data_IF_999172126325
#
_entry.id   IF_999172126325
#
_cell.length_a   1.000
_cell.length_b   1.000
_cell.length_c   1.000
_cell.angle_alpha   90.00
_cell.angle_beta   90.00
_cell.angle_gamma   90.00
#
_symmetry.space_group_name_H-M   'P 1'
#
loop_
_entity.id
_entity.type
_entity.pdbx_description
1 polymer ?
#
# COMPACT_ATOMS: atom_id res chain seq x y z
N UNK A 1 80.05 -21.51 -18.37
CA UNK A 1 80.08 -21.03 -19.78
C UNK A 1 79.03 -19.90 -20.26
N UNK A 2 79.13 -19.04 -20.57
CA UNK A 2 78.54 -18.42 -21.89
C UNK A 2 77.47 -18.35 -22.07
N UNK A 3 76.36 -17.39 -21.99
CA UNK A 3 76.18 -16.04 -22.39
C UNK A 3 76.40 -16.16 -23.91
N UNK A 4 74.56 -16.05 -24.32
CA UNK A 4 74.12 -15.38 -25.62
C UNK A 4 72.62 -15.01 -25.63
N UNK A 5 71.95 -14.14 -24.90
CA UNK A 5 71.25 -13.04 -26.60
C UNK A 5 70.20 -13.59 -27.30
N UNK A 6 69.26 -13.36 -27.25
CA UNK A 6 68.49 -12.35 -28.02
C UNK A 6 67.12 -11.54 -27.72
N UNK A 7 67.68 -9.79 -28.31
CA UNK A 7 66.67 -9.39 -28.03
C UNK A 7 65.53 -8.99 -29.46
N UNK A 8 64.18 -9.18 -29.54
CA UNK A 8 63.43 -8.70 -30.02
C UNK A 8 62.07 -7.69 -29.39
N UNK A 9 62.59 -6.14 -30.03
CA UNK A 9 61.37 -5.00 -29.34
C UNK A 9 60.05 -6.04 -30.63
N UNK A 10 58.47 -5.95 -30.16
CA UNK A 10 57.62 -5.39 -31.12
C UNK A 10 56.70 -4.40 -30.11
N UNK A 11 56.58 -3.43 -30.30
CA UNK A 11 55.63 -2.01 -32.12
C UNK A 11 54.24 -3.29 -31.49
N UNK A 12 53.31 -2.64 -31.00
CA UNK A 12 52.93 -1.46 -30.78
C UNK A 12 51.94 -0.95 -31.67
N UNK A 13 50.01 -1.51 -31.36
CA UNK A 13 49.00 -0.51 -31.09
C UNK A 13 48.13 -0.77 -30.40
N UNK A 14 47.71 0.14 -29.89
CA UNK A 14 46.70 -0.25 -28.17
C UNK A 14 45.67 0.39 -29.38
N UNK A 15 44.62 -0.43 -30.00
CA UNK A 15 43.67 0.49 -30.40
C UNK A 15 42.70 0.73 -29.39
N UNK A 16 42.46 1.82 -28.74
CA UNK A 16 41.48 2.39 -27.94
C UNK A 16 40.16 2.40 -28.56
N UNK A 17 39.16 1.13 -28.10
CA UNK A 17 37.72 1.02 -28.87
C UNK A 17 36.98 1.81 -27.85
N UNK A 18 36.41 2.66 -28.51
CA UNK A 18 35.10 3.50 -27.57
C UNK A 18 34.02 2.65 -27.45
N UNK A 19 33.45 2.02 -26.35
CA UNK A 19 32.61 1.72 -26.38
C UNK A 19 31.41 2.55 -25.77
N UNK A 20 30.79 2.86 -26.86
CA UNK A 20 29.32 3.94 -26.59
C UNK A 20 28.41 2.63 -25.82
N UNK A 21 28.31 2.75 -24.59
CA UNK A 21 27.32 2.29 -23.47
C UNK A 21 26.19 2.52 -23.76
N UNK A 22 25.40 2.01 -24.38
CA UNK A 22 23.87 2.21 -24.54
C UNK A 22 22.78 2.16 -23.56
N UNK A 23 23.10 3.11 -22.81
CA UNK A 23 22.04 3.12 -21.35
C UNK A 23 21.22 2.66 -21.63
N UNK A 24 20.49 1.65 -20.97
CA UNK A 24 19.43 1.18 -21.32
C UNK A 24 18.09 2.09 -20.41
N UNK A 25 17.27 2.85 -20.41
CA UNK A 25 16.53 3.56 -19.77
C UNK A 25 15.58 2.57 -19.88
N UNK A 26 15.87 2.00 -18.44
CA UNK A 26 14.78 1.00 -17.53
C UNK A 26 13.36 1.98 -17.27
N UNK A 27 12.37 1.39 -18.24
CA UNK A 27 11.52 2.21 -17.15
C UNK A 27 11.26 1.56 -15.99
N UNK A 28 11.03 2.76 -15.06
CA UNK A 28 11.11 2.10 -13.60
C UNK A 28 9.48 2.72 -13.61
N UNK A 29 9.08 1.28 -13.24
CA UNK A 29 7.50 0.83 -13.26
C UNK A 29 7.25 2.03 -11.52
N UNK A 30 6.82 2.93 -11.48
CA UNK A 30 6.92 3.48 -9.72
C UNK A 30 5.51 2.46 -9.24
N UNK A 31 5.76 2.08 -7.83
CA UNK A 31 4.50 1.80 -7.49
C UNK A 31 3.47 2.81 -6.96
N UNK A 32 2.55 2.20 -7.43
CA UNK A 32 1.14 3.40 -7.71
C UNK A 32 0.91 3.30 -5.65
N UNK A 33 0.05 4.27 -5.69
CA UNK A 33 -0.02 4.49 -4.24
C UNK A 33 -1.44 4.83 -4.05
N UNK A 34 -2.64 4.49 -3.31
CA UNK A 34 -3.70 4.82 -3.21
C UNK A 34 -3.96 5.27 -1.95
N UNK A 35 -4.04 6.73 -2.08
CA UNK A 35 -4.09 7.28 -0.22
C UNK A 35 -5.80 7.31 0.22
N UNK A 36 -5.91 7.18 1.17
CA UNK A 36 -7.51 7.31 1.73
C UNK A 36 -6.62 8.52 3.43
N UNK A 37 -7.55 9.19 2.88
CA UNK A 37 -6.98 10.38 4.48
C UNK A 37 -8.43 11.14 4.39
N UNK A 38 -9.35 11.14 3.88
CA UNK A 38 -11.39 11.41 3.84
C UNK A 38 -11.82 10.66 4.86
N UNK A 39 -12.52 11.21 5.84
CA UNK A 39 -13.17 10.25 6.65
C UNK A 39 -14.34 9.43 5.58
N UNK A 40 -13.98 7.88 5.97
CA UNK A 40 -14.91 6.44 5.54
C UNK A 40 -16.12 6.95 5.28
N UNK A 41 -16.59 7.83 6.29
CA UNK A 41 -18.51 7.92 6.42
C UNK A 41 -19.26 9.01 5.89
N UNK A 42 -17.81 10.09 5.35
CA UNK A 42 -18.28 11.23 4.81
C UNK A 42 -19.74 10.97 3.76
N UNK A 43 -20.79 11.22 3.77
CA UNK A 43 -21.86 12.10 3.30
C UNK A 43 -22.96 10.50 3.60
N UNK A 44 -22.09 9.99 4.51
CA UNK A 44 -23.61 8.80 4.81
C UNK A 44 -24.26 8.83 6.18
N UNK A 45 -25.36 8.39 7.08
CA UNK A 45 -25.80 8.09 7.99
C UNK A 45 -25.07 6.58 9.30
N UNK A 46 -24.42 6.17 8.59
CA UNK A 46 -23.69 5.99 9.44
C UNK A 46 -22.99 6.31 10.75
N UNK A 47 -22.78 5.15 11.84
CA UNK A 47 -22.41 5.73 13.23
C UNK A 47 -23.96 6.39 13.90
N UNK A 48 -24.78 6.32 13.09
CA UNK A 48 -26.00 7.23 13.77
C UNK A 48 -27.04 6.93 13.49
N UNK A 49 -27.56 6.24 12.37
CA UNK A 49 -28.46 5.30 11.89
C UNK A 49 -27.87 3.47 13.24
N UNK A 50 -29.33 3.42 13.67
CA UNK A 50 -28.94 1.82 14.17
C UNK A 50 -28.91 0.54 13.19
N UNK A 51 -27.75 -0.29 13.79
CA UNK A 51 -27.77 -1.58 13.08
C UNK A 51 -26.97 -0.92 12.20
N UNK A 52 -25.96 -2.05 11.56
CA UNK A 52 -25.23 -2.21 10.50
C UNK A 52 -25.22 -1.19 9.00
N UNK A 53 -24.70 -0.58 8.94
CA UNK A 53 -24.53 0.14 7.98
C UNK A 53 -23.55 0.12 6.78
N UNK A 54 -23.62 -0.15 5.34
CA UNK A 54 -22.59 -0.63 4.63
C UNK A 54 -22.90 0.43 3.77
N UNK A 55 -21.92 1.00 3.53
CA UNK A 55 -21.29 2.29 2.81
C UNK A 55 -20.61 2.02 1.63
N UNK A 56 -20.44 2.91 0.50
CA UNK A 56 -19.81 2.84 -0.59
C UNK A 56 -19.74 4.14 -1.43
N UNK A 57 -20.28 5.05 -0.95
CA UNK A 57 -20.18 6.59 -1.29
C UNK A 57 -18.99 7.01 -1.74
N UNK A 58 -17.49 6.42 -1.18
CA UNK A 58 -16.33 6.92 -1.25
C UNK A 58 -15.14 5.52 -1.80
N UNK A 59 -15.92 4.71 -2.57
CA UNK A 59 -15.99 3.37 -3.44
C UNK A 59 -14.62 3.92 -4.49
N UNK A 60 -13.27 3.76 -4.41
CA UNK A 60 -12.47 3.67 -5.44
C UNK A 60 -12.36 2.39 -6.42
N UNK A 61 -12.48 2.64 -7.66
CA UNK A 61 -12.44 1.42 -8.67
C UNK A 61 -10.80 1.36 -9.15
N UNK A 62 -10.29 0.26 -8.86
CA UNK A 62 -8.92 0.23 -9.01
C UNK A 62 -8.58 -1.42 -10.09
N UNK A 63 -8.33 -0.68 -11.62
CA UNK A 63 -8.65 -1.59 -12.69
C UNK A 63 -6.71 -2.56 -12.78
N UNK A 64 -6.14 -1.26 -12.49
CA UNK A 64 -4.60 -1.46 -12.59
C UNK A 64 -3.94 -2.02 -11.11
N UNK A 65 -4.72 -1.94 -9.94
CA UNK A 65 -4.22 -2.34 -9.06
C UNK A 65 -2.72 -3.84 -8.56
N UNK A 66 -1.53 -3.34 -8.70
CA UNK A 66 -0.90 -4.68 -9.06
C UNK A 66 -0.05 -4.77 -7.46
N UNK A 67 -0.68 -6.35 -7.27
CA UNK A 67 -0.19 -6.61 -5.72
C UNK A 67 1.37 -6.66 -5.36
N UNK A 68 2.21 -6.63 -6.52
CA UNK A 68 4.07 -7.00 -6.31
C UNK A 68 4.27 -5.45 -6.02
N UNK A 69 3.98 -4.21 -5.89
CA UNK A 69 4.50 -2.92 -6.44
C UNK A 69 3.09 -2.17 -5.30
N UNK A 70 2.05 -1.93 -5.54
CA UNK A 70 1.34 -0.93 -5.36
C UNK A 70 0.64 -1.51 -3.72
N UNK A 71 0.55 -0.22 -3.23
CA UNK A 71 0.03 0.23 -1.67
C UNK A 71 -1.29 1.17 -1.26
N UNK A 72 -1.73 0.51 -0.37
CA UNK A 72 -2.85 1.16 0.22
C UNK A 72 -2.09 2.29 1.26
N UNK A 73 -2.38 3.68 1.00
CA UNK A 73 -1.72 4.17 2.33
C UNK A 73 -2.68 4.78 2.96
N UNK A 74 -2.63 4.80 3.96
CA UNK A 74 -3.59 5.26 5.11
C UNK A 74 -3.60 6.36 6.29
N UNK A 75 -4.18 7.42 6.47
CA UNK A 75 -4.22 7.96 7.28
C UNK A 75 -4.83 7.53 8.52
N UNK A 76 -3.77 7.18 9.50
CA UNK A 76 -4.34 6.14 10.33
C UNK A 76 -5.14 6.95 11.59
N UNK A 77 -5.10 8.47 11.81
CA UNK A 77 -5.69 9.01 13.12
C UNK A 77 -6.97 9.21 11.86
N UNK A 78 -7.14 9.58 10.67
CA UNK A 78 -8.84 9.57 10.44
C UNK A 78 -9.62 8.26 10.23
N UNK A 79 -8.69 7.10 10.93
CA UNK A 79 -9.27 5.50 10.87
C UNK A 79 -9.22 5.67 12.23
N UNK A 80 -9.17 6.29 13.54
CA UNK A 80 -8.87 5.58 14.84
C UNK A 80 -7.92 4.86 15.12
N UNK A 81 -6.99 4.32 14.66
CA UNK A 81 -5.82 3.71 14.19
C UNK A 81 -4.18 4.29 14.41
N UNK A 82 -3.52 3.14 15.06
CA UNK A 82 -2.25 3.42 15.43
C UNK A 82 -1.55 4.09 14.02
N UNK A 83 -0.13 4.16 14.54
CA UNK A 83 0.73 4.83 13.73
C UNK A 83 1.23 3.60 12.79
N UNK A 84 1.03 2.25 13.11
CA UNK A 84 1.29 1.14 12.70
C UNK A 84 0.74 -0.04 12.57
N UNK A 85 0.57 -1.05 11.52
CA UNK A 85 -0.89 -1.90 11.25
C UNK A 85 -0.07 -3.46 11.45
N UNK A 86 -0.84 -3.97 12.15
CA UNK A 86 -0.60 -5.05 12.40
C UNK A 86 -1.37 -5.95 11.34
N UNK A 87 -0.80 -6.64 10.29
CA UNK A 87 -1.10 -7.23 9.37
C UNK A 87 -1.41 -9.00 9.03
N UNK A 88 -2.73 -9.50 9.28
CA UNK A 88 -2.70 -11.20 8.19
C UNK A 88 -3.35 -11.40 7.28
N UNK A 89 -2.84 -12.16 6.75
CA UNK A 89 -3.56 -13.15 6.06
C UNK A 89 -3.39 -14.63 6.26
N UNK A 90 -5.07 -14.74 6.04
CA UNK A 90 -5.42 -16.18 6.24
C UNK A 90 -6.46 -16.55 5.93
N UNK A 91 -7.24 -17.97 6.25
CA UNK A 91 -8.46 -18.59 6.26
C UNK A 91 -8.77 -18.16 7.49
N UNK A 92 -10.19 -17.83 7.57
CA UNK A 92 -10.81 -17.15 9.02
C UNK A 92 -10.36 -18.19 10.37
N UNK A 93 -10.26 -19.45 10.06
CA UNK A 93 -9.69 -20.13 11.18
C UNK A 93 -7.96 -19.47 11.76
N UNK A 94 -7.45 -19.00 10.73
CA UNK A 94 -6.05 -18.73 11.00
C UNK A 94 -5.75 -17.22 11.68
N UNK A 95 -6.81 -16.70 11.68
CA UNK A 95 -7.43 -15.43 12.53
C UNK A 95 -7.12 -14.97 13.83
N UNK A 96 -5.95 -14.31 14.85
CA UNK A 96 -5.42 -13.95 15.71
C UNK A 96 -7.20 -13.74 16.68
N UNK A 97 -7.06 -13.70 17.24
CA UNK A 97 -8.41 -13.25 18.49
C UNK A 97 -7.66 -12.17 18.94
N UNK A 98 -6.80 -10.93 18.75
CA UNK A 98 -6.54 -9.72 18.69
C UNK A 98 -5.39 -8.92 18.11
N UNK A 99 -4.92 -8.37 18.32
CA UNK A 99 -3.96 -7.33 17.39
C UNK A 99 -3.55 -7.54 15.85
N UNK A 100 -4.79 -7.61 15.00
CA UNK A 100 -4.68 -7.33 13.62
C UNK A 100 -5.65 -6.29 13.42
N UNK A 101 -4.85 -5.31 12.37
CA UNK A 101 -5.36 -4.02 12.22
C UNK A 101 -5.30 -4.31 10.43
N UNK A 102 -5.51 -5.11 9.92
CA UNK A 102 -5.64 -5.46 8.56
C UNK A 102 -5.89 -6.79 8.42
N UNK A 103 -7.12 -7.25 8.08
CA UNK A 103 -7.21 -9.01 7.84
C UNK A 103 -7.43 -8.78 6.15
N UNK A 104 -6.91 -9.88 5.41
CA UNK A 104 -6.77 -10.40 4.04
C UNK A 104 -7.37 -11.69 4.67
N UNK A 105 -8.32 -11.72 4.47
CA UNK A 105 -9.92 -12.83 4.58
C UNK A 105 -10.00 -13.97 2.82
N UNK A 106 -9.17 -15.14 3.12
CA UNK A 106 -9.39 -15.81 2.06
C UNK A 106 -10.42 -16.90 1.89
N UNK A 107 -11.42 -16.74 2.82
CA UNK A 107 -12.56 -17.49 2.76
C UNK A 107 -13.43 -16.81 1.58
N UNK A 108 -13.91 -17.33 0.78
CA UNK A 108 -14.71 -17.16 -0.17
C UNK A 108 -16.51 -17.59 0.13
N UNK A 109 -16.69 -17.65 1.21
CA UNK A 109 -18.15 -18.71 1.52
C UNK A 109 -18.32 -18.62 3.24
N UNK A 110 -19.19 -18.25 3.71
CA UNK A 110 -19.50 -18.85 5.44
C UNK A 110 -20.24 -19.89 5.54
N UNK A 111 -21.04 -20.19 4.79
CA UNK A 111 -22.25 -21.70 5.02
C UNK A 111 -22.17 -22.62 4.00
N UNK A 112 -21.31 -22.37 2.94
CA UNK A 112 -21.32 -23.61 1.64
C UNK A 112 -22.59 -23.68 1.07
N UNK A 113 -23.15 -22.53 1.06
CA UNK A 113 -24.13 -22.63 -0.01
C UNK A 113 -23.94 -21.48 -1.69
N UNK A 114 -23.64 -21.86 -2.45
CA UNK A 114 -23.50 -20.75 -3.27
C UNK A 114 -24.66 -19.79 -3.57
N UNK A 115 -25.58 -19.89 -3.71
CA UNK A 115 -26.82 -18.98 -3.23
C UNK A 115 -27.13 -18.35 -2.21
N UNK A 116 -26.07 -17.94 -1.17
CA UNK A 116 -26.16 -16.91 -0.03
C UNK A 116 -24.75 -16.17 -0.38
N UNK A 117 -24.85 -14.57 -0.89
CA UNK A 117 -23.98 -13.84 -1.20
C UNK A 117 -22.69 -13.74 -0.04
N UNK A 118 -21.28 -14.19 -0.52
CA UNK A 118 -20.61 -13.21 -0.02
C UNK A 118 -20.18 -11.75 -0.37
N UNK A 119 -20.89 -11.10 0.62
CA UNK A 119 -20.81 -9.80 0.50
C UNK A 119 -19.75 -9.33 1.95
N UNK A 120 -19.76 -8.08 1.95
CA UNK A 120 -18.95 -7.01 3.10
C UNK A 120 -19.55 -7.74 4.12
N UNK A 121 -20.54 -7.32 4.69
CA UNK A 121 -21.50 -8.09 5.94
C UNK A 121 -20.70 -9.02 6.39
N UNK A 122 -21.34 -10.18 5.50
CA UNK A 122 -20.86 -11.77 5.84
C UNK A 122 -19.57 -11.98 6.22
N UNK A 123 -18.10 -11.31 5.31
CA UNK A 123 -16.72 -11.22 5.78
C UNK A 123 -17.00 -11.02 7.14
N UNK A 124 -17.27 -9.14 7.28
CA UNK A 124 -17.07 -8.93 8.58
C UNK A 124 -17.75 -9.93 9.94
N UNK A 125 -18.99 -10.26 9.75
CA UNK A 125 -19.74 -11.33 11.14
C UNK A 125 -18.56 -12.50 10.74
N UNK A 126 -18.00 -13.05 9.64
CA UNK A 126 -16.73 -13.92 9.91
C UNK A 126 -15.37 -13.44 10.59
N UNK A 127 -14.95 -12.22 10.20
CA UNK A 127 -13.81 -12.04 11.48
C UNK A 127 -13.85 -11.85 12.69
N UNK A 128 -15.33 -11.21 12.95
CA UNK A 128 -16.33 -10.15 14.16
C UNK A 128 -16.01 -11.96 14.72
N UNK A 129 -16.62 -13.37 14.68
CA UNK A 129 -16.35 -14.11 14.96
C UNK A 129 -14.94 -14.63 15.40
N UNK A 130 -13.84 -14.12 15.07
CA UNK A 130 -12.44 -14.69 15.52
C UNK A 130 -11.78 -13.55 16.62
N UNK A 131 -12.30 -12.38 15.91
CA UNK A 131 -11.50 -11.68 17.09
C UNK A 131 -12.58 -10.95 18.14
N UNK A 132 -11.38 -10.56 19.31
CA UNK A 132 -12.39 -10.78 20.69
C UNK A 132 -11.98 -9.29 21.11
N UNK A 133 -10.81 -8.59 20.59
CA UNK A 133 -10.30 -6.92 20.99
C UNK A 133 -11.48 -6.07 19.98
N UNK A 134 -11.89 -5.26 20.83
CA UNK A 134 -12.80 -4.17 20.06
C UNK A 134 -11.41 -3.13 19.74
N UNK A 135 -11.86 -3.36 18.38
CA UNK A 135 -10.78 -1.99 17.55
C UNK A 135 -11.13 -1.84 15.80
N UNK A 136 -11.02 -0.88 15.09
CA UNK A 136 -11.22 -0.53 13.97
C UNK A 136 -10.58 -0.93 13.03
N UNK A 137 -10.29 -1.16 11.85
CA UNK A 137 -9.62 -1.74 10.98
C UNK A 137 -10.37 -1.66 9.80
N UNK A 138 -9.13 -2.56 9.22
CA UNK A 138 -9.46 -2.74 7.80
C UNK A 138 -9.35 -4.44 7.22
N UNK A 139 -10.16 -4.82 6.13
CA UNK A 139 -10.15 -6.08 5.66
C UNK A 139 -10.72 -6.28 4.07
N UNK A 140 -9.63 -7.34 3.56
CA UNK A 140 -9.39 -7.37 2.09
C UNK A 140 -10.52 -8.93 2.20
N UNK A 141 -11.78 -8.57 1.35
CA UNK A 141 -12.39 -9.97 0.78
C UNK A 141 -12.52 -10.06 -0.25
N UNK A 142 -12.83 -11.40 -0.79
CA UNK A 142 -13.61 -11.74 -2.35
C UNK A 142 -15.43 -11.51 -2.33
N UNK A 143 -15.82 -10.49 -3.26
CA UNK A 143 -17.25 -10.34 -3.41
C UNK A 143 -17.71 -11.35 -4.45
N UNK A 144 -18.49 -12.89 -3.86
CA UNK A 144 -18.78 -13.72 -4.99
C UNK A 144 -19.91 -13.26 -5.96
N UNK A 145 -20.50 -11.76 -5.29
CA UNK A 145 -21.72 -11.01 -6.73
C UNK A 145 -20.96 -10.68 -7.08
N UNK A 146 -19.74 -9.81 -7.13
CA UNK A 146 -19.17 -8.85 -8.00
C UNK A 146 -18.04 -9.70 -8.59
N UNK A 147 -17.26 -10.80 -8.43
CA UNK A 147 -16.33 -11.21 -8.62
C UNK A 147 -15.26 -11.24 -8.20
N UNK A 148 -14.96 -9.73 -7.17
CA UNK A 148 -13.44 -9.07 -7.26
C UNK A 148 -13.35 -8.58 -5.61
N UNK A 149 -11.80 -8.39 -5.72
CA UNK A 149 -11.82 -8.52 -4.37
C UNK A 149 -12.24 -6.98 -3.38
N UNK A 150 -12.50 -6.58 -2.48
CA UNK A 150 -12.68 -5.23 -2.53
C UNK A 150 -12.13 -4.87 -0.86
N UNK A 151 -11.41 -3.63 -0.53
CA UNK A 151 -10.60 -3.18 0.50
C UNK A 151 -12.66 -2.71 1.39
N UNK A 152 -12.50 -2.46 2.55
CA UNK A 152 -13.32 -2.37 3.72
C UNK A 152 -12.85 -1.95 5.17
N UNK A 153 -12.73 -0.54 5.24
CA UNK A 153 -12.98 -0.69 6.34
C UNK A 153 -14.13 -0.80 7.52
N UNK A 154 -14.03 -1.17 8.73
CA UNK A 154 -15.08 -1.47 9.90
C UNK A 154 -14.85 -0.60 10.80
N UNK A 155 -15.46 0.34 11.96
CA UNK A 155 -15.29 0.59 12.82
C UNK A 155 -14.81 -0.16 14.15
N UNK A 156 -15.42 -1.38 14.26
CA UNK A 156 -14.80 -2.01 14.82
C UNK A 156 -14.73 -3.66 14.42
N UNK A 157 -13.87 -4.37 14.52
CA UNK A 157 -13.88 -6.06 13.96
C UNK A 157 -14.09 -6.89 14.31
N UNK A 158 -14.37 -6.42 15.86
CA UNK A 158 -15.07 -7.63 16.94
C UNK A 158 -16.31 -7.31 16.99
N UNK A 159 -17.15 -6.67 16.17
CA UNK A 159 -18.17 -6.36 16.26
C UNK A 159 -19.39 -7.01 15.11
N UNK A 160 -20.00 -7.72 14.68
CA UNK A 160 -20.78 -8.37 13.96
C UNK A 160 -21.60 -6.94 13.01
N UNK A 161 -21.91 -5.99 14.14
CA UNK A 161 -23.36 -5.27 13.55
C UNK A 161 -22.26 -4.09 13.24
N UNK A 162 -21.09 -3.58 13.23
CA UNK A 162 -20.29 -2.49 13.09
C UNK A 162 -20.18 -2.08 11.60
N UNK A 163 -20.29 -0.63 11.70
CA UNK A 163 -20.72 0.41 10.09
C UNK A 163 -19.53 -0.41 9.91
N UNK A 164 -19.72 -0.49 8.02
CA UNK A 164 -19.05 -0.39 7.16
C UNK A 164 -18.60 0.36 5.96
N UNK A 165 -17.31 0.68 5.45
CA UNK A 165 -17.57 1.15 4.59
C UNK A 165 -16.33 0.73 3.50
N UNK A 166 -16.78 0.31 2.39
CA UNK A 166 -16.27 0.30 0.80
C UNK A 166 -15.05 1.11 0.44
N UNK A 167 -13.59 0.92 0.83
CA UNK A 167 -12.88 2.29 0.17
C UNK A 167 -12.13 1.60 -1.13
N UNK A 168 -12.56 0.32 -1.33
CA UNK A 168 -11.56 0.00 -2.81
C UNK A 168 -12.53 -1.44 -3.59
N UNK A 169 -12.96 -1.27 -4.62
CA UNK A 169 -12.68 -2.34 -5.25
C UNK A 169 -11.98 -2.55 -6.85
N UNK A 170 -11.17 -3.52 -6.21
CA UNK A 170 -10.38 -4.29 -7.60
C UNK A 170 -10.29 -4.77 -8.63
N UNK A 171 -11.14 -4.28 -9.42
CA UNK A 171 -11.62 -4.71 -10.52
C UNK A 171 -11.14 -6.06 -11.61
N UNK A 172 -9.63 -5.92 -11.86
CA UNK A 172 -8.94 -6.79 -12.12
C UNK A 172 -7.71 -7.65 -11.47
N UNK A 173 -7.73 -8.77 -11.22
CA UNK A 173 -8.42 -9.84 -11.93
C UNK A 173 -9.47 -9.82 -11.57
N UNK A 174 -11.05 -10.80 -12.17
CA UNK A 174 -11.82 -11.17 -11.42
C UNK A 174 -12.36 -12.51 -11.06
N UNK A 175 -13.04 -13.09 -10.50
CA UNK A 175 -13.40 -14.69 -10.19
C UNK A 175 -12.12 -15.54 -9.69
N UNK A 176 -12.01 -16.13 -10.54
CA UNK A 176 -10.77 -17.52 -9.88
C UNK A 176 -9.75 -17.00 -9.76
N UNK A 177 -9.24 -15.68 -10.32
CA UNK A 177 -7.62 -15.17 -10.45
C UNK A 177 -8.14 -14.04 -9.33
N UNK A 178 -8.88 -13.71 -9.42
CA UNK A 178 -9.24 -12.66 -7.79
C UNK A 178 -8.98 -13.38 -6.65
N UNK A 179 -9.95 -14.28 -6.27
CA UNK A 179 -9.69 -15.33 -5.39
C UNK A 179 -8.25 -15.66 -5.10
N UNK A 180 -7.80 -16.23 -6.16
CA UNK A 180 -6.03 -16.45 -6.55
C UNK A 180 -4.99 -15.68 -5.71
N UNK A 181 -5.61 -14.30 -6.23
CA UNK A 181 -4.50 -13.19 -5.61
C UNK A 181 -5.07 -12.65 -4.20
N UNK A 182 -5.56 -13.07 -3.27
CA UNK A 182 -6.30 -12.96 -1.60
C UNK A 182 -4.82 -13.64 -1.18
N UNK A 183 -3.82 -14.76 -1.37
CA UNK A 183 -3.01 -15.07 -0.68
C UNK A 183 -1.57 -14.21 -1.04
N UNK A 184 -1.64 -13.36 -2.15
CA UNK A 184 -0.89 -12.31 -2.60
C UNK A 184 -0.24 -10.98 -1.86
N UNK A 185 -1.50 -10.97 -1.24
CA UNK A 185 -1.48 -9.53 -0.45
C UNK A 185 -0.14 -9.97 0.74
N UNK A 186 0.56 -8.67 0.61
CA UNK A 186 1.66 -8.88 1.83
C UNK A 186 1.20 -7.50 3.14
N UNK A 187 1.94 -7.19 3.51
CA UNK A 187 1.84 -5.95 4.78
C UNK A 187 2.69 -4.72 3.48
N UNK A 188 3.15 -5.20 2.96
CA UNK A 188 4.36 -4.03 2.03
C UNK A 188 2.93 -3.45 0.78
N UNK A 189 2.10 -3.86 0.97
CA UNK A 189 0.16 -3.30 0.24
C UNK A 189 -1.01 -2.10 1.36
N UNK A 190 -0.18 -2.42 3.03
CA UNK A 190 -0.85 -1.69 3.69
C UNK A 190 0.21 -0.90 4.49
N UNK A 191 0.30 0.20 4.26
CA UNK A 191 0.78 1.70 4.44
C UNK A 191 0.14 2.91 5.54
N UNK A 192 0.71 2.93 6.82
CA UNK A 192 0.02 4.13 7.67
C UNK A 192 0.24 5.45 8.34
N UNK A 193 1.47 5.71 7.08
CA UNK A 193 2.15 6.63 6.55
C UNK A 193 1.17 7.85 5.41
N UNK A 194 0.90 8.80 5.67
CA UNK A 194 0.74 9.35 5.07
C UNK A 194 1.87 10.88 5.01
N UNK A 195 2.75 10.82 3.94
CA UNK A 195 3.94 11.90 4.28
C UNK A 195 3.10 13.66 4.20
N UNK A 196 3.17 13.78 5.68
CA UNK A 196 3.47 15.21 5.66
C UNK A 196 3.89 16.10 4.69
N UNK A 197 2.74 16.55 3.34
CA UNK A 197 3.38 17.56 2.10
C UNK A 197 4.17 19.05 3.07
N UNK A 198 3.70 19.29 3.96
CA UNK A 198 4.22 20.33 4.59
C UNK A 198 5.85 20.12 5.06
N UNK A 199 6.24 18.62 5.37
CA UNK A 199 7.79 18.71 6.03
C UNK A 199 8.82 18.48 4.63
N UNK A 200 8.19 17.67 3.44
CA UNK A 200 9.13 18.12 2.40
C UNK A 200 9.43 19.69 1.72
N UNK A 201 8.08 20.48 1.85
CA UNK A 201 8.22 21.77 1.22
C UNK A 201 9.04 22.50 2.07
N UNK A 202 8.70 22.84 3.77
CA UNK A 202 9.30 23.13 4.89
C UNK A 202 11.17 22.93 5.10
N UNK A 203 11.30 21.57 4.50
CA UNK A 203 12.84 21.15 4.40
C UNK A 203 13.17 21.82 3.10
N UNK A 204 12.54 21.83 2.04
CA UNK A 204 13.20 22.73 0.48
C UNK A 204 13.54 23.84 1.17
N UNK A 205 12.19 24.36 1.50
CA UNK A 205 12.59 25.84 1.74
C UNK A 205 13.57 26.40 2.49
N UNK A 206 13.81 25.61 3.74
CA UNK A 206 14.82 25.62 4.99
C UNK A 206 16.41 25.95 4.26
N UNK A 207 16.37 24.56 3.06
CA UNK A 207 17.77 24.28 2.22
C UNK A 207 17.96 25.85 1.42
N UNK A 208 16.81 26.68 0.95
CA UNK A 208 16.92 27.46 -0.09
C UNK A 208 17.26 28.59 0.19
N UNK A 209 16.54 28.61 1.91
CA UNK A 209 16.67 30.39 2.52
C UNK A 209 18.43 30.22 3.50
N UNK A 210 18.53 28.71 3.44
CA UNK A 210 20.29 28.61 4.15
C UNK A 210 21.30 29.18 2.79
N UNK A 211 20.71 28.61 1.78
CA UNK A 211 21.66 29.05 0.40
C UNK A 211 22.14 30.94 0.57
N UNK A 212 20.48 31.12 0.39
CA UNK A 212 20.45 32.38 0.13
C UNK A 212 21.39 33.16 1.25
N UNK A 213 21.09 32.60 2.52
CA UNK A 213 21.58 33.47 3.38
C UNK A 213 23.35 33.58 3.54
N UNK A 214 23.82 31.91 2.88
CA UNK A 214 25.38 31.85 2.76
C UNK A 214 25.45 32.73 1.49
N UNK A 215 25.30 33.23 0.44
CA UNK A 215 25.27 34.42 -1.10
C UNK A 215 25.61 35.46 -0.39
N UNK A 216 24.86 36.42 0.50
CA UNK A 216 24.79 36.82 1.30
C UNK A 216 25.72 38.04 2.12
N UNK A 217 26.27 36.55 2.57
CA UNK A 217 27.70 36.88 3.63
C UNK A 217 29.29 36.88 2.74
N UNK A 218 28.95 36.55 1.56
CA UNK A 218 30.14 36.73 0.85
C UNK A 218 30.58 37.67 0.11
N UNK A 219 29.57 39.01 0.03
CA UNK A 219 29.44 39.87 -0.34
C UNK A 219 29.78 41.38 0.39
N UNK A 220 29.62 40.91 1.47
CA UNK A 220 30.01 41.95 3.05
C UNK A 220 31.54 42.12 2.92
N UNK A 221 32.83 41.96 1.88
CA UNK A 221 34.06 41.97 2.25
C UNK A 221 34.67 43.23 2.07
N UNK A 222 34.63 43.94 2.65
CA UNK A 222 35.05 45.65 2.62
C UNK A 222 36.50 45.65 1.58
N UNK A 223 36.86 46.16 0.27
CA UNK A 223 37.68 46.68 -0.45
C UNK A 223 38.23 47.22 0.39
N UNK A 224 39.60 46.74 1.29
CA UNK A 224 40.76 47.63 1.81
C UNK A 224 41.89 47.78 0.97
#
# INVERSE_FOLDING_TARGET
>A
MRLTSLVRRACGTLAAGAAVSLSAISTQVHATEVVFSTDPFLGSTALTTPGRQVFAGQERFLSGFNLASDSFVFNAATFGLGNSLSFVNSLSGGIPAAGADVIVLQDTDNDGNPATPFAAGTAASVIAGKVSTDHAGFFIYHNSVLDVNRLVFSTNLNDPAADLSILARITSPTGLDAINALPQFTNANFVSSVPEPSTAALAAIGLAGVMLMRRRSKMAEPAA
#
